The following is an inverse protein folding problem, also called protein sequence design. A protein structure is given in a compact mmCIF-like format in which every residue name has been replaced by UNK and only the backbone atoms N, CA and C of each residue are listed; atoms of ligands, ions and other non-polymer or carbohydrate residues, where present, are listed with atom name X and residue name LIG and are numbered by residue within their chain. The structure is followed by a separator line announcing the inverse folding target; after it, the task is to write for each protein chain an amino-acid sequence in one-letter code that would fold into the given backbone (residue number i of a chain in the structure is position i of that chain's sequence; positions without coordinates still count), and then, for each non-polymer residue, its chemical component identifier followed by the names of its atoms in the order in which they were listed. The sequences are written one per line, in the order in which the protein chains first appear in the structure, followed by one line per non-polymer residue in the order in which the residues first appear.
data_IF_808818324107
#
_entry.id   IF_808818324107
#
_cell.length_a   1.000
_cell.length_b   1.000
_cell.length_c   1.000
_cell.angle_alpha   90.00
_cell.angle_beta   90.00
_cell.angle_gamma   90.00
#
_symmetry.space_group_name_H-M   'P 1'
#
loop_
_entity.id
_entity.type
_entity.pdbx_description
1 polymer ?
#
# COMPACT_ATOMS: atom_id res chain seq x y z
N UNK A 1 -16.99 -18.07 58.07
CA UNK A 1 -16.73 -18.63 56.11
C UNK A 1 -18.18 -18.67 55.87
N UNK A 2 -17.99 -17.54 55.02
CA UNK A 2 -17.73 -17.26 53.49
C UNK A 2 -17.94 -18.31 52.65
N UNK A 3 -18.60 -17.69 52.06
CA UNK A 3 -19.29 -17.45 49.98
C UNK A 3 -19.99 -16.40 49.71
N UNK A 4 -19.28 -15.34 49.51
CA UNK A 4 -19.67 -14.23 48.07
C UNK A 4 -20.04 -15.26 47.15
N UNK A 5 -20.85 -15.40 46.76
CA UNK A 5 -21.15 -15.78 45.06
C UNK A 5 -21.06 -14.52 44.02
N UNK A 6 -20.16 -13.72 43.78
CA UNK A 6 -19.85 -12.79 42.76
C UNK A 6 -20.35 -12.96 41.47
N UNK A 7 -21.54 -12.41 40.74
CA UNK A 7 -22.15 -12.22 39.58
C UNK A 7 -21.07 -11.71 38.50
N UNK A 8 -20.60 -12.11 37.88
CA UNK A 8 -20.12 -11.17 36.64
C UNK A 8 -20.40 -11.65 35.53
N UNK A 9 -21.71 -10.20 35.11
CA UNK A 9 -22.09 -9.57 33.58
C UNK A 9 -21.01 -9.37 33.16
N UNK A 10 -20.96 -10.06 31.60
CA UNK A 10 -20.02 -9.77 30.82
C UNK A 10 -20.34 -9.32 29.78
N UNK A 11 -20.09 -7.83 29.83
CA UNK A 11 -20.65 -6.88 28.96
C UNK A 11 -19.62 -6.92 27.84
N UNK A 12 -20.21 -7.17 26.64
CA UNK A 12 -19.65 -6.91 25.21
C UNK A 12 -20.01 -5.99 24.85
N UNK A 13 -18.44 -4.76 25.11
CA UNK A 13 -18.65 -3.57 24.59
C UNK A 13 -18.31 -3.71 23.09
N UNK A 14 -19.55 -3.38 22.16
CA UNK A 14 -19.16 -3.38 20.89
C UNK A 14 -18.64 -2.03 20.47
N UNK A 15 -17.53 -1.52 20.08
CA UNK A 15 -16.97 -0.18 19.54
C UNK A 15 -17.49 0.02 18.29
N UNK A 16 -18.04 0.77 17.99
CA UNK A 16 -18.56 1.42 16.54
C UNK A 16 -17.33 1.99 15.43
N UNK A 17 -16.68 0.31 15.18
CA UNK A 17 -16.04 1.19 13.72
C UNK A 17 -16.40 2.39 12.93
N UNK A 18 -16.02 3.39 13.68
CA UNK A 18 -16.46 4.93 12.49
C UNK A 18 -15.15 4.95 12.12
N UNK A 19 -15.51 4.45 10.75
CA UNK A 19 -14.76 4.41 9.53
C UNK A 19 -14.89 6.12 9.14
N UNK A 20 -14.40 7.30 9.57
CA UNK A 20 -14.16 8.67 9.23
C UNK A 20 -13.85 8.90 7.98
N UNK A 21 -14.30 9.03 6.53
CA UNK A 21 -14.03 9.72 5.46
C UNK A 21 -14.00 11.19 5.42
N UNK A 22 -13.05 11.78 4.78
CA UNK A 22 -13.11 13.11 4.43
C UNK A 22 -14.23 13.76 3.47
N UNK A 23 -14.44 14.45 3.54
CA UNK A 23 -15.13 15.42 2.50
C UNK A 23 -14.53 15.91 1.47
N UNK A 24 -14.36 16.06 0.50
CA UNK A 24 -14.74 17.00 -0.71
C UNK A 24 -15.79 18.14 -0.90
N UNK A 25 -15.59 19.43 -0.61
CA UNK A 25 -17.00 20.70 -0.55
C UNK A 25 -16.36 21.33 -1.91
N UNK A 26 -17.32 21.29 -2.60
CA UNK A 26 -17.42 23.16 -3.53
C UNK A 26 -17.52 24.06 -2.70
N UNK A 27 -16.36 24.93 -3.00
CA UNK A 27 -17.00 26.41 -2.71
C UNK A 27 -17.73 27.25 -3.50
N UNK A 28 -17.30 27.10 -4.87
CA UNK A 28 -17.61 27.58 -5.71
C UNK A 28 -17.66 27.16 -7.15
N UNK A 29 -18.78 27.17 -8.06
CA UNK A 29 -19.01 26.44 -9.42
C UNK A 29 -19.75 27.62 -10.51
N UNK A 30 -18.82 27.92 -11.27
CA UNK A 30 -19.10 29.41 -11.86
C UNK A 30 -18.77 29.28 -13.54
N UNK A 31 -19.57 29.63 -14.41
CA UNK A 31 -19.03 29.92 -15.62
C UNK A 31 -18.12 31.12 -15.46
N UNK A 32 -16.60 31.42 -15.89
CA UNK A 32 -15.60 32.56 -16.19
C UNK A 32 -15.88 33.43 -17.65
N UNK A 33 -15.73 34.55 -17.26
CA UNK A 33 -15.71 35.89 -18.65
C UNK A 33 -14.89 35.50 -19.64
N UNK A 34 -13.69 34.80 -19.03
CA UNK A 34 -12.68 34.73 -19.96
C UNK A 34 -13.08 33.84 -21.77
N UNK A 35 -12.52 34.45 -22.26
CA UNK A 35 -12.39 33.47 -23.69
C UNK A 35 -11.53 32.24 -23.93
N UNK A 36 -12.27 31.24 -24.60
CA UNK A 36 -11.36 30.60 -24.58
C UNK A 36 -10.75 30.60 -25.87
N UNK A 37 -9.49 30.55 -25.96
CA UNK A 37 -8.25 30.95 -26.90
C UNK A 37 -7.89 29.33 -27.58
N UNK A 38 -7.90 30.05 -28.68
CA UNK A 38 -7.48 28.68 -29.59
C UNK A 38 -6.28 27.68 -29.24
N UNK A 39 -5.51 27.77 -28.28
CA UNK A 39 -4.30 27.09 -27.83
C UNK A 39 -5.05 26.42 -25.97
N UNK A 40 -6.05 26.44 -26.00
CA UNK A 40 -6.69 25.85 -25.07
C UNK A 40 -7.79 24.79 -25.89
N UNK A 41 -8.34 25.05 -26.49
CA UNK A 41 -9.08 23.83 -26.90
C UNK A 41 -8.89 22.63 -27.63
N UNK A 42 -9.65 22.16 -27.33
CA UNK A 42 -9.87 20.59 -27.44
C UNK A 42 -11.24 20.13 -28.01
N UNK A 43 -10.89 19.13 -29.22
CA UNK A 43 -12.27 18.38 -29.63
C UNK A 43 -12.02 17.03 -28.99
N UNK A 44 -13.89 16.90 -29.04
CA UNK A 44 -13.87 15.28 -28.49
C UNK A 44 -14.32 14.39 -30.05
N UNK A 45 -14.86 13.40 -29.75
CA UNK A 45 -14.72 12.32 -30.59
C UNK A 45 -15.65 12.70 -31.65
N UNK A 46 -17.06 13.69 -32.03
CA UNK A 46 -17.75 14.21 -32.83
C UNK A 46 -16.66 15.33 -33.28
N UNK A 47 -15.70 15.74 -32.79
CA UNK A 47 -15.31 17.04 -33.37
C UNK A 47 -15.58 18.42 -33.02
N UNK A 48 -16.37 17.98 -31.85
CA UNK A 48 -16.70 19.48 -31.18
C UNK A 48 -16.19 19.95 -29.65
N UNK A 49 -16.06 21.57 -29.84
CA UNK A 49 -15.26 22.17 -28.87
C UNK A 49 -15.79 21.62 -27.47
N UNK A 50 -14.75 21.26 -26.47
CA UNK A 50 -15.35 20.58 -25.26
C UNK A 50 -15.13 21.77 -24.76
N UNK A 51 -15.66 21.77 -23.55
CA UNK A 51 -15.79 22.94 -22.24
C UNK A 51 -14.74 22.55 -21.70
N UNK A 52 -13.65 23.50 -21.01
CA UNK A 52 -13.16 23.24 -19.84
C UNK A 52 -13.40 23.26 -18.67
N UNK A 53 -13.12 22.66 -17.53
CA UNK A 53 -13.20 22.58 -16.12
C UNK A 53 -12.00 22.84 -15.89
N UNK A 54 -11.28 24.19 -15.22
CA UNK A 54 -10.23 24.46 -14.12
C UNK A 54 -11.17 24.46 -12.87
N UNK A 55 -10.40 22.93 -12.00
CA UNK A 55 -10.91 22.50 -10.60
C UNK A 55 -9.40 23.30 -10.19
N UNK A 56 -9.57 23.88 -9.26
CA UNK A 56 -8.98 24.83 -8.16
C UNK A 56 -8.44 23.94 -6.79
N UNK A 57 -8.01 23.09 -7.14
CA UNK A 57 -7.19 22.48 -5.64
C UNK A 57 -5.58 21.77 -6.12
N UNK A 58 -5.75 22.51 -4.54
CA UNK A 58 -3.54 22.58 -4.83
C UNK A 58 -3.31 20.84 -3.54
N UNK A 59 -4.18 19.67 -4.50
CA UNK A 59 -4.04 18.28 -4.14
C UNK A 59 -3.82 17.89 -5.21
N UNK A 60 -2.05 16.89 -5.17
CA UNK A 60 -1.97 16.27 -6.12
C UNK A 60 -2.56 14.87 -6.24
N UNK A 61 -2.87 14.02 -7.31
CA UNK A 61 -3.32 12.72 -7.35
C UNK A 61 -4.56 12.59 -7.44
N UNK A 62 -5.24 13.49 -7.18
CA UNK A 62 -6.83 14.09 -8.13
C UNK A 62 -7.01 12.92 -9.05
N UNK A 63 -8.10 11.95 -9.33
CA UNK A 63 -8.92 11.79 -10.63
C UNK A 63 -9.88 12.39 -10.84
N UNK A 64 -10.52 12.24 -12.40
CA UNK A 64 -11.44 13.00 -12.69
C UNK A 64 -12.54 11.74 -13.92
N UNK A 65 -13.81 11.16 -14.08
CA UNK A 65 -14.46 10.78 -14.17
C UNK A 65 -15.46 10.77 -14.74
N UNK A 66 -16.55 10.65 -15.86
CA UNK A 66 -17.09 11.50 -16.59
C UNK A 66 -17.19 11.29 -18.24
N UNK A 67 -17.71 12.51 -18.92
CA UNK A 67 -17.66 12.65 -20.15
C UNK A 67 -15.96 13.73 -20.54
N UNK A 68 -15.02 12.88 -19.90
CA UNK A 68 -13.47 13.97 -19.62
C UNK A 68 -12.88 13.36 -21.04
N UNK A 69 -12.08 14.37 -21.35
CA UNK A 69 -11.50 14.05 -22.87
C UNK A 69 -10.08 14.28 -23.12
N UNK A 70 -9.43 13.34 -23.13
CA UNK A 70 -7.64 13.01 -23.34
C UNK A 70 -7.58 13.29 -21.87
N UNK A 71 -6.27 13.24 -21.88
CA UNK A 71 -5.64 13.91 -20.30
C UNK A 71 -5.64 15.06 -19.64
N UNK A 72 -5.81 14.89 -18.15
CA UNK A 72 -5.92 16.00 -17.08
C UNK A 72 -4.56 15.85 -16.76
N UNK A 73 -4.28 17.79 -16.86
CA UNK A 73 -3.06 18.23 -16.56
C UNK A 73 -2.88 19.34 -15.57
N UNK A 74 -2.11 19.00 -14.71
CA UNK A 74 -1.88 19.51 -13.17
C UNK A 74 -0.72 20.57 -12.91
N UNK A 75 -0.88 21.57 -12.74
CA UNK A 75 -0.03 22.69 -12.48
C UNK A 75 0.94 22.61 -11.07
N UNK A 76 0.05 22.54 -9.80
CA UNK A 76 0.63 21.99 -8.71
C UNK A 76 -0.83 22.91 -7.94
N UNK A 77 -1.55 24.17 -8.39
CA UNK A 77 -2.49 24.24 -7.72
C UNK A 77 -3.99 23.93 -8.43
N UNK A 78 -4.17 23.94 -9.75
CA UNK A 78 -5.43 23.70 -10.72
C UNK A 78 -5.20 22.54 -11.90
N UNK A 79 -6.16 21.69 -11.53
CA UNK A 79 -6.51 20.76 -12.63
C UNK A 79 -7.06 21.48 -14.20
N UNK A 80 -6.51 20.73 -15.27
CA UNK A 80 -7.58 21.04 -16.78
C UNK A 80 -8.46 19.89 -16.81
N UNK A 81 -9.50 19.95 -16.75
CA UNK A 81 -10.47 18.91 -17.36
C UNK A 81 -11.04 19.17 -18.41
N UNK A 82 -10.67 18.68 -19.51
CA UNK A 82 -11.46 18.88 -21.03
C UNK A 82 -13.17 18.06 -20.79
N UNK A 83 -14.01 18.58 -20.65
CA UNK A 83 -15.40 17.82 -21.08
C UNK A 83 -16.50 18.21 -22.07
N UNK A 84 -16.93 17.04 -22.72
CA UNK A 84 -17.92 16.78 -23.86
C UNK A 84 -18.77 18.10 -23.70
N UNK A 85 -19.27 18.70 -24.45
CA UNK A 85 -20.43 19.36 -24.29
C UNK A 85 -21.85 18.59 -24.20
N UNK A 86 -22.44 19.46 -23.37
CA UNK A 86 -23.90 18.99 -22.87
C UNK A 86 -23.73 18.24 -21.62
N UNK A 87 -21.96 18.24 -20.96
CA UNK A 87 -21.88 17.30 -19.68
C UNK A 87 -22.65 18.14 -18.64
N UNK A 88 -23.64 17.10 -18.04
CA UNK A 88 -23.83 17.66 -16.49
C UNK A 88 -23.50 17.43 -15.69
N UNK A 89 -22.84 16.31 -15.36
CA UNK A 89 -22.29 15.82 -14.00
C UNK A 89 -20.51 15.72 -13.98
N UNK A 90 -19.59 15.88 -12.98
CA UNK A 90 -18.23 15.86 -12.82
C UNK A 90 -18.27 14.90 -11.63
N UNK A 91 -17.28 13.35 -11.92
CA UNK A 91 -16.72 12.71 -10.42
C UNK A 91 -15.60 13.37 -10.12
N UNK A 92 -15.16 13.39 -9.13
CA UNK A 92 -13.53 13.45 -8.93
C UNK A 92 -13.43 12.69 -7.61
N UNK A 93 -12.76 12.30 -7.72
CA UNK A 93 -11.62 11.08 -6.64
C UNK A 93 -10.24 11.52 -6.14
N UNK A 94 -10.32 12.14 -5.28
CA UNK A 94 -9.44 12.87 -4.10
C UNK A 94 -8.96 11.60 -3.19
N UNK A 95 -7.40 11.30 -3.50
CA UNK A 95 -6.58 10.33 -2.47
C UNK A 95 -7.52 10.83 -0.75
N UNK A 96 -7.45 9.55 -0.14
CA UNK A 96 -7.58 9.86 1.29
C UNK A 96 -9.07 10.77 1.47
N UNK A 97 -10.40 10.64 0.30
CA UNK A 97 -11.44 11.12 0.86
C UNK A 97 -12.64 10.62 -0.17
N UNK A 98 -13.96 11.12 0.43
CA UNK A 98 -15.14 10.18 -0.34
C UNK A 98 -15.19 11.03 -1.85
N UNK A 99 -15.10 9.96 -2.61
CA UNK A 99 -15.39 10.51 -4.00
C UNK A 99 -16.38 11.85 -4.23
N UNK A 100 -16.24 12.75 -4.77
CA UNK A 100 -17.62 13.95 -4.93
C UNK A 100 -18.01 13.57 -6.49
N UNK A 101 -19.50 13.12 -6.76
CA UNK A 101 -20.22 13.74 -7.33
C UNK A 101 -20.74 15.42 -7.28
N UNK A 102 -20.54 15.98 -8.85
CA UNK A 102 -21.00 17.54 -8.84
C UNK A 102 -22.06 17.56 -9.80
N UNK A 103 -23.44 17.83 -9.96
CA UNK A 103 -24.32 18.04 -10.54
C UNK A 103 -23.86 19.36 -11.44
N UNK A 104 -23.37 20.08 -12.00
CA UNK A 104 -23.94 21.48 -12.63
C UNK A 104 -24.77 22.24 -12.19
N UNK A 105 -25.87 21.74 -12.65
CA UNK A 105 -27.26 22.20 -12.26
C UNK A 105 -27.44 22.85 -11.23
N UNK A 106 -27.02 21.94 -10.01
CA UNK A 106 -26.57 22.61 -8.52
C UNK A 106 -25.97 23.74 -8.37
N UNK A 107 -25.76 24.20 -9.43
CA UNK A 107 -24.72 25.80 -9.53
C UNK A 107 -25.72 26.69 -10.47
N UNK A 108 -26.41 26.17 -11.13
CA UNK A 108 -27.24 26.98 -12.62
C UNK A 108 -26.29 27.19 -13.83
N UNK A 109 -26.00 26.13 -13.96
CA UNK A 109 -25.31 25.67 -14.99
C UNK A 109 -26.15 24.38 -16.01
N UNK A 110 -27.45 24.55 -16.27
CA UNK A 110 -27.98 23.52 -16.83
C UNK A 110 -27.21 22.43 -17.61
N UNK A 111 -26.43 22.85 -18.31
CA UNK A 111 -24.89 21.65 -19.03
C UNK A 111 -23.83 22.66 -19.55
N UNK A 112 -23.11 21.90 -19.20
CA UNK A 112 -21.57 22.88 -19.66
C UNK A 112 -21.71 23.05 -21.28
N UNK A 113 -21.26 24.17 -21.89
CA UNK A 113 -21.58 24.83 -22.98
C UNK A 113 -19.71 24.48 -23.39
N UNK A 114 -20.11 23.70 -25.19
CA UNK A 114 -18.64 23.68 -25.26
C UNK A 114 -17.88 25.16 -26.08
N UNK A 115 -16.46 25.23 -25.81
CA UNK A 115 -16.17 26.76 -26.23
C UNK A 115 -16.00 27.71 -24.77
N UNK A 116 -16.63 27.31 -23.86
CA UNK A 116 -16.58 27.58 -22.38
C UNK A 116 -15.76 27.59 -21.34
N UNK A 117 -14.94 28.49 -20.75
CA UNK A 117 -14.36 27.76 -19.34
C UNK A 117 -15.52 27.70 -18.16
N UNK A 118 -15.08 27.58 -17.33
CA UNK A 118 -15.88 26.97 -16.21
C UNK A 118 -15.03 27.04 -14.87
N UNK A 119 -14.77 27.94 -14.21
CA UNK A 119 -14.14 27.40 -12.62
C UNK A 119 -15.05 26.92 -11.59
N UNK A 120 -14.11 25.73 -10.81
CA UNK A 120 -14.97 24.67 -9.71
C UNK A 120 -13.72 25.04 -8.83
N UNK A 121 -13.95 26.09 -7.87
CA UNK A 121 -13.32 25.77 -6.57
C UNK A 121 -13.57 24.54 -5.51
N UNK A 122 -12.41 23.65 -5.15
CA UNK A 122 -12.81 22.68 -4.22
C UNK A 122 -12.19 22.80 -3.00
N UNK A 123 -12.42 22.32 -1.90
CA UNK A 123 -11.79 22.75 -0.55
C UNK A 123 -11.50 20.78 -0.50
N UNK A 124 -10.99 20.42 0.21
CA UNK A 124 -10.57 19.13 0.77
C UNK A 124 -11.06 19.86 2.38
N UNK A 125 -12.03 19.60 2.57
CA UNK A 125 -12.55 19.96 4.04
C UNK A 125 -11.96 18.46 4.96
N UNK A 126 -10.30 19.17 5.49
CA UNK A 126 -10.23 18.73 6.90
C UNK A 126 -11.28 18.93 7.51
N UNK A 127 -12.35 18.21 8.07
CA UNK A 127 -12.85 19.03 9.48
C UNK A 127 -11.14 19.24 11.14
N UNK A 128 -11.52 20.87 10.47
CA UNK A 128 -10.79 21.20 11.98
C UNK A 128 -12.14 21.19 13.18
N UNK A 129 -12.51 19.90 13.31
CA UNK A 129 -12.53 20.41 14.55
C UNK A 129 -11.19 20.75 15.61
N UNK A 130 -11.13 21.30 16.89
CA UNK A 130 -10.13 21.22 17.43
C UNK A 130 -9.46 19.98 17.07
N UNK A 131 -7.80 20.11 16.26
CA UNK A 131 -7.01 19.36 16.09
C UNK A 131 -7.52 18.05 16.44
N UNK A 132 -7.98 17.27 16.08
CA UNK A 132 -7.96 15.54 16.81
C UNK A 132 -6.84 15.69 17.39
N UNK A 133 -6.69 15.47 18.32
CA UNK A 133 -5.03 16.12 19.17
C UNK A 133 -4.22 15.15 18.05
N UNK A 134 -3.28 15.59 17.28
CA UNK A 134 -2.43 15.00 16.58
C UNK A 134 -2.12 13.47 17.81
N UNK A 135 -2.60 12.48 17.19
CA UNK A 135 -2.89 11.38 18.45
C UNK A 135 -0.85 11.15 18.50
N UNK A 136 -0.13 11.92 18.18
CA UNK A 136 1.00 11.34 18.22
C UNK A 136 1.36 9.84 18.15
N UNK A 137 0.98 9.71 16.80
CA UNK A 137 1.04 7.73 16.69
C UNK A 137 0.82 7.92 15.21
N UNK A 138 1.45 6.65 14.54
CA UNK A 138 1.32 6.83 12.78
C UNK A 138 1.47 5.09 12.68
N UNK A 139 1.04 4.81 11.13
CA UNK A 139 1.26 3.42 10.88
C UNK A 139 3.07 3.00 10.74
N UNK A 140 3.53 2.28 11.04
CA UNK A 140 4.71 1.82 10.09
C UNK A 140 4.19 0.37 9.64
N UNK A 141 4.75 0.47 8.26
CA UNK A 141 4.49 -1.33 7.21
C UNK A 141 5.86 -1.38 6.97
N UNK A 142 6.30 -2.52 7.14
CA UNK A 142 6.83 -3.80 7.05
C UNK A 142 6.65 -4.49 6.39
N UNK A 143 7.70 -4.69 5.18
CA UNK A 143 7.67 -5.54 3.99
C UNK A 143 9.00 -6.41 3.77
N UNK A 144 8.90 -7.38 4.27
CA UNK A 144 10.05 -8.52 4.18
C UNK A 144 10.21 -9.37 2.93
N UNK A 145 11.32 -9.59 2.40
CA UNK A 145 11.49 -10.93 1.79
C UNK A 145 12.94 -11.48 2.33
N UNK A 146 12.72 -12.96 2.22
CA UNK A 146 11.68 -13.57 1.98
C UNK A 146 10.53 -13.42 3.12
N UNK A 147 9.52 -13.83 2.23
CA UNK A 147 7.88 -13.27 3.26
C UNK A 147 7.37 -14.61 3.87
N UNK A 148 8.04 -15.77 4.13
CA UNK A 148 8.26 -17.24 4.80
C UNK A 148 8.80 -16.66 5.70
N UNK A 149 8.58 -17.87 7.20
CA UNK A 149 9.10 -17.82 7.97
C UNK A 149 9.76 -16.71 8.84
N UNK A 150 9.59 -15.45 8.97
CA UNK A 150 9.82 -13.76 8.92
C UNK A 150 9.13 -14.07 10.33
N UNK A 151 9.62 -13.57 11.64
CA UNK A 151 9.47 -12.71 13.15
C UNK A 151 10.03 -11.32 12.76
N UNK A 152 9.35 -10.59 13.11
CA UNK A 152 9.29 -9.22 13.06
C UNK A 152 9.14 -8.96 14.68
N UNK A 153 9.88 -8.05 15.25
CA UNK A 153 10.23 -7.21 16.10
C UNK A 153 9.86 -5.63 16.12
N UNK A 154 9.19 -4.89 16.98
CA UNK A 154 9.15 -3.44 16.78
C UNK A 154 9.07 -2.81 18.12
N UNK A 155 9.96 -2.33 18.79
CA UNK A 155 10.45 -1.89 20.01
C UNK A 155 10.50 -3.28 20.75
N UNK A 156 11.28 -4.60 20.54
CA UNK A 156 11.18 -5.51 21.12
C UNK A 156 9.34 -6.38 21.57
N UNK A 157 8.75 -5.93 20.64
CA UNK A 157 7.47 -6.70 20.85
C UNK A 157 7.43 -7.41 19.66
N UNK A 158 7.07 -8.56 19.91
CA UNK A 158 6.71 -9.56 18.71
C UNK A 158 5.89 -8.75 17.87
N UNK A 159 5.38 -9.02 16.27
CA UNK A 159 3.92 -8.45 15.25
C UNK A 159 4.00 -9.84 14.97
N UNK A 160 2.47 -9.81 14.60
CA UNK A 160 1.80 -10.75 13.31
C UNK A 160 2.49 -10.12 12.05
N UNK A 161 2.78 -11.79 11.47
CA UNK A 161 3.02 -11.31 9.92
C UNK A 161 2.42 -11.98 9.31
N UNK A 162 1.97 -11.05 8.16
CA UNK A 162 0.94 -11.87 6.97
C UNK A 162 1.75 -11.32 5.29
N UNK A 163 2.16 -12.87 5.09
CA UNK A 163 2.79 -12.91 3.57
C UNK A 163 3.87 -12.03 3.73
N UNK A 164 4.62 -11.86 4.60
CA UNK A 164 6.27 -11.19 4.56
C UNK A 164 5.70 -8.94 5.29
N UNK A 165 4.36 -9.48 5.45
CA UNK A 165 4.49 -7.59 5.90
C UNK A 165 3.55 -7.83 7.23
N UNK A 166 3.62 -6.36 7.76
CA UNK A 166 3.19 -6.18 8.90
C UNK A 166 3.02 -4.78 8.98
N UNK A 167 1.77 -4.80 10.16
CA UNK A 167 1.62 -2.93 9.99
C UNK A 167 1.13 -2.47 11.67
N UNK A 168 2.15 -1.76 11.53
CA UNK A 168 2.12 -1.20 13.83
C UNK A 168 1.63 -0.07 13.61
N UNK A 169 1.09 -0.10 14.78
CA UNK A 169 0.56 1.78 14.88
C UNK A 169 1.55 2.03 16.08
N UNK A 170 2.38 3.26 15.77
CA UNK A 170 3.72 3.90 16.45
C UNK A 170 3.80 5.05 16.94
N UNK A 171 4.11 5.44 17.67
CA UNK A 171 3.99 6.88 18.34
C UNK A 171 4.87 7.65 17.38
N UNK A 172 4.81 8.60 17.44
CA UNK A 172 5.94 10.19 16.42
C UNK A 172 7.31 9.57 17.23
N UNK A 173 8.51 9.61 16.66
CA UNK A 173 9.84 9.38 16.86
C UNK A 173 10.09 8.49 16.46
N UNK A 174 11.19 7.85 16.73
CA UNK A 174 12.31 6.76 16.52
C UNK A 174 11.82 5.47 16.88
N UNK A 175 11.74 4.28 16.14
CA UNK A 175 11.27 3.55 16.20
C UNK A 175 12.04 2.31 16.14
N UNK A 176 12.66 1.14 16.80
CA UNK A 176 13.47 0.35 16.38
C UNK A 176 12.84 -1.54 15.99
N UNK A 177 13.25 -1.86 14.49
CA UNK A 177 13.11 -2.79 14.32
C UNK A 177 14.55 -3.88 14.13
N UNK A 178 13.12 -5.29 14.51
CA UNK A 178 14.09 -6.59 14.00
C UNK A 178 13.64 -7.65 13.48
N UNK A 179 14.24 -7.96 12.34
CA UNK A 179 13.36 -8.65 11.34
C UNK A 179 14.56 -10.22 11.18
N UNK A 180 13.76 -11.23 11.37
CA UNK A 180 14.84 -12.47 11.14
C UNK A 180 13.85 -13.17 10.53
N UNK A 181 14.79 -14.84 9.73
CA UNK A 181 14.37 -15.43 9.42
C UNK A 181 15.24 -16.51 8.93
N UNK A 182 15.01 -17.88 9.35
CA UNK A 182 15.54 -19.23 9.15
C UNK A 182 16.42 -19.26 7.81
N UNK A 183 17.94 -19.32 8.31
CA UNK A 183 18.55 -19.08 6.94
C UNK A 183 19.35 -17.79 6.03
N UNK A 184 18.49 -16.69 7.07
CA UNK A 184 18.84 -15.30 6.78
C UNK A 184 19.57 -14.94 7.93
N UNK A 185 20.40 -13.87 7.51
CA UNK A 185 20.64 -12.93 8.46
C UNK A 185 20.03 -11.90 9.00
N UNK A 186 19.60 -11.88 10.35
CA UNK A 186 19.05 -10.85 10.63
C UNK A 186 19.45 -9.54 10.48
N UNK A 187 18.15 -8.67 10.05
CA UNK A 187 18.29 -6.85 9.72
C UNK A 187 17.83 -6.47 11.21
N UNK A 188 18.23 -5.49 11.88
CA UNK A 188 18.18 -4.60 12.80
C UNK A 188 18.28 -3.15 12.26
N UNK A 189 17.42 -2.04 12.85
CA UNK A 189 17.02 -0.82 12.24
C UNK A 189 16.40 0.32 13.38
N UNK A 190 16.38 1.23 12.61
CA UNK A 190 15.30 2.39 13.39
C UNK A 190 14.47 2.95 12.06
N UNK A 191 12.88 3.45 12.18
CA UNK A 191 12.19 4.35 11.79
C UNK A 191 11.88 5.25 12.27
N UNK A 192 11.94 6.23 11.24
CA UNK A 192 11.03 7.85 12.01
C UNK A 192 9.52 7.56 11.49
N UNK A 193 8.92 7.94 12.51
CA UNK A 193 7.32 8.09 12.02
C UNK A 193 6.64 9.38 12.70
N UNK A 194 6.69 9.68 11.70
CA UNK A 194 5.73 11.11 11.68
C UNK A 194 4.50 11.66 11.33
N UNK A 195 3.53 13.07 10.97
CA UNK A 195 2.53 13.08 10.89
C UNK A 195 2.09 12.94 9.61
N UNK A 196 2.27 12.61 8.67
CA UNK A 196 2.48 12.61 7.17
C UNK A 196 2.65 11.25 6.20
N UNK A 197 1.38 10.68 6.20
CA UNK A 197 1.14 9.51 5.53
C UNK A 197 1.70 8.07 6.20
N UNK A 198 1.56 6.77 5.49
CA UNK A 198 1.79 6.36 6.41
C UNK A 198 3.39 5.96 5.99
N UNK A 199 4.52 5.19 7.31
CA UNK A 199 5.92 5.18 6.84
C UNK A 199 5.87 3.51 6.39
N UNK A 200 6.91 3.40 5.42
CA UNK A 200 7.13 2.28 4.77
C UNK A 200 8.47 2.02 4.80
N UNK A 201 8.98 0.83 4.78
CA UNK A 201 10.09 -0.31 5.15
C UNK A 201 10.11 -1.56 4.58
N UNK A 202 10.98 -1.57 3.50
CA UNK A 202 11.39 -2.08 2.96
C UNK A 202 12.35 -2.98 3.28
N UNK A 203 12.77 -4.33 3.82
CA UNK A 203 13.55 -5.14 4.17
C UNK A 203 13.69 -6.35 3.35
N UNK A 204 15.03 -6.44 3.10
CA UNK A 204 15.55 -7.80 1.93
C UNK A 204 16.60 -8.22 3.02
N UNK A 205 16.44 -9.26 3.87
CA UNK A 205 17.08 -10.28 4.12
C UNK A 205 18.48 -10.79 3.25
N UNK A 206 19.46 -11.36 3.70
CA UNK A 206 20.94 -11.92 2.99
C UNK A 206 20.57 -13.21 3.32
N UNK A 207 20.25 -14.22 2.75
CA UNK A 207 20.50 -15.66 2.55
C UNK A 207 21.86 -15.40 3.43
N UNK A 208 22.41 -16.77 4.51
CA UNK A 208 23.66 -16.94 4.79
C UNK A 208 23.69 -18.40 4.66
N UNK A 209 22.99 -19.17 3.67
CA UNK A 209 22.94 -20.86 3.24
C UNK A 209 24.02 -20.90 2.58
N UNK A 210 24.25 -21.95 2.65
CA UNK A 210 25.60 -22.54 1.72
C UNK A 210 24.87 -23.44 0.75
N UNK A 211 25.18 -23.22 -0.43
CA UNK A 211 24.77 -24.26 -1.49
C UNK A 211 25.85 -26.28 -1.01
N UNK A 212 25.28 -26.97 -1.04
CA UNK A 212 26.21 -28.04 -1.20
C UNK A 212 25.52 -29.39 -2.50
N UNK A 213 26.84 -29.35 -3.16
CA UNK A 213 26.76 -30.59 -4.18
C UNK A 213 27.26 -31.67 -4.29
N UNK A 214 26.31 -33.08 -4.62
CA UNK A 214 26.83 -34.42 -3.69
C UNK A 214 26.74 -34.71 -5.40
N UNK A 215 27.75 -35.35 -5.75
CA UNK A 215 27.82 -35.70 -7.19
C UNK A 215 28.62 -37.25 -7.19
N UNK A 216 27.82 -38.47 -7.01
CA UNK A 216 28.51 -39.72 -6.57
C UNK A 216 28.74 -40.33 -8.21
N UNK A 217 30.16 -40.71 -8.27
CA UNK A 217 30.46 -40.88 -9.46
C UNK A 217 29.88 -42.33 -9.92
N UNK A 218 28.93 -43.47 -9.14
CA UNK A 218 28.53 -44.03 -9.62
C UNK A 218 26.96 -44.06 -9.77
N UNK A 219 26.61 -44.51 -10.83
CA UNK A 219 24.81 -43.66 -11.15
C UNK A 219 24.02 -44.54 -10.44
N UNK A 220 22.87 -44.05 -9.97
CA UNK A 220 22.12 -44.67 -9.21
C UNK A 220 22.46 -44.77 -7.37
N UNK A 221 22.88 -43.91 -7.04
CA UNK A 221 23.35 -43.63 -5.90
C UNK A 221 22.01 -43.07 -5.33
N UNK A 222 21.94 -43.75 -4.19
CA UNK A 222 21.12 -42.68 -3.11
C UNK A 222 21.55 -41.93 -1.89
N UNK A 223 21.43 -40.59 -2.16
CA UNK A 223 22.02 -39.38 -1.56
C UNK A 223 21.16 -39.22 -0.37
N UNK A 224 22.30 -39.16 0.79
CA UNK A 224 21.71 -39.23 2.69
C UNK A 224 22.65 -38.23 2.86
N UNK A 225 21.34 -36.88 3.38
CA UNK A 225 22.26 -35.93 4.30
C UNK A 225 21.70 -36.53 5.95
N UNK A 226 22.59 -35.90 6.89
CA UNK A 226 22.10 -36.82 8.20
C UNK A 226 21.21 -37.59 8.50
N UNK A 227 21.13 -38.95 7.51
CA UNK A 227 20.05 -40.04 7.44
C UNK A 227 19.22 -39.54 6.41
N UNK A 228 18.51 -38.43 6.52
CA UNK A 228 17.97 -38.52 5.74
C UNK A 228 18.03 -38.20 3.81
N UNK A 229 17.05 -39.13 2.97
CA UNK A 229 17.49 -39.29 1.71
C UNK A 229 17.13 -38.16 0.79
N UNK A 230 17.41 -37.73 -0.12
CA UNK A 230 17.90 -36.48 -0.49
C UNK A 230 17.01 -36.68 -2.21
N UNK A 231 17.29 -37.63 -2.39
CA UNK A 231 17.60 -38.43 -4.15
C UNK A 231 18.20 -39.27 -4.53
N UNK A 232 18.50 -39.49 -5.71
CA UNK A 232 19.43 -40.62 -6.43
C UNK A 232 20.23 -39.74 -7.29
N UNK A 233 21.60 -39.99 -7.56
CA UNK A 233 22.40 -39.14 -8.72
C UNK A 233 22.59 -38.49 -7.98
N UNK A 234 23.05 -36.98 -8.78
CA UNK A 234 23.18 -35.87 -8.08
C UNK A 234 22.35 -34.96 -7.69
N UNK A 235 22.76 -34.50 -6.20
CA UNK A 235 21.57 -33.90 -5.28
C UNK A 235 21.91 -32.69 -5.03
N UNK A 236 21.62 -31.46 -5.39
CA UNK A 236 22.14 -29.94 -4.81
C UNK A 236 21.06 -29.33 -3.90
N UNK A 237 21.47 -29.09 -2.85
CA UNK A 237 20.42 -28.39 -2.25
C UNK A 237 21.47 -27.00 -1.14
N UNK A 238 20.66 -26.15 -0.86
CA UNK A 238 20.74 -25.19 0.33
C UNK A 238 20.88 -25.51 1.87
N UNK A 239 21.72 -25.73 2.55
CA UNK A 239 21.88 -25.63 3.94
C UNK A 239 22.24 -24.76 4.65
N UNK A 240 21.94 -24.47 5.91
CA UNK A 240 22.39 -23.66 7.33
C UNK A 240 24.10 -24.07 7.40
N UNK A 241 24.80 -23.07 7.47
CA UNK A 241 25.99 -23.57 8.24
C UNK A 241 26.06 -24.33 8.90
N UNK A 242 27.02 -25.34 9.25
CA UNK A 242 27.17 -26.54 10.33
C UNK A 242 27.57 -27.92 9.27
N UNK A 243 27.96 -28.82 10.56
CA UNK A 243 28.88 -29.65 9.89
C UNK A 243 27.14 -31.08 9.69
N UNK A 244 27.84 -32.14 8.66
CA UNK A 244 26.43 -32.77 7.96
C UNK A 244 27.37 -34.14 7.36
N UNK A 245 26.61 -34.71 7.89
CA UNK A 245 27.09 -36.39 7.67
C UNK A 245 26.48 -36.43 6.04
N UNK A 246 27.32 -36.73 5.38
CA UNK A 246 26.90 -37.16 3.99
C UNK A 246 26.97 -38.57 3.62
N UNK A 247 25.98 -39.19 2.91
CA UNK A 247 26.11 -40.52 2.84
C UNK A 247 25.67 -41.37 0.60
N UNK A 248 26.31 -41.55 0.67
CA UNK A 248 26.04 -41.90 -0.46
C UNK A 248 25.50 -43.87 -0.76
N UNK A 249 24.67 -44.77 -0.71
CA UNK A 249 24.49 -45.50 -0.78
C UNK A 249 24.09 -46.30 -2.43
N UNK A 250 24.21 -47.82 -2.36
CA UNK A 250 23.90 -48.59 -3.66
C UNK A 250 23.98 -49.83 -3.00
N UNK A 251 23.13 -50.86 -3.38
CA UNK A 251 22.83 -51.75 -3.21
C UNK A 251 24.06 -52.45 -4.30
N UNK A 252 24.45 -53.35 -3.32
CA UNK A 252 25.76 -54.59 -3.64
C UNK A 252 26.76 -53.55 -3.45
N UNK A 253 27.02 -52.34 -2.76
CA UNK A 253 28.35 -51.62 -2.66
C UNK A 253 28.75 -50.54 -1.41
N UNK A 254 29.56 -50.96 -1.16
CA UNK A 254 30.04 -50.33 0.49
C UNK A 254 29.75 -48.86 0.23
N UNK A 255 28.70 -48.70 0.89
CA UNK A 255 28.60 -47.13 1.70
C UNK A 255 30.06 -46.44 1.80
N UNK A 256 29.58 -44.91 1.23
CA UNK A 256 30.81 -43.42 1.24
C UNK A 256 30.11 -42.76 2.27
N UNK A 257 31.01 -42.43 2.89
CA UNK A 257 30.71 -41.11 4.13
C UNK A 257 31.86 -40.03 4.01
N UNK A 258 31.12 -38.98 3.99
CA UNK A 258 32.23 -37.82 4.38
C UNK A 258 31.22 -36.89 5.53
#
# INVERSE_FOLDING_TARGET
MNRLHTLILLLVLIWPFNSRSQDLVVLDCRPTADPMLVSMQRTDANNDICALVRVLLPVGGVKFSGNTVGDVSFDGSEYRVYLTSGTKFLQISCPGHYPLRIDFRDYGINALEGKRIYELKLKAQSFVQPQAADPGANYLILNVKPEQGVTIKVDGTDQVVEGGTTSVYLKYGRHSYRVESNGYSSEEGTVEIGPTGKTVKEVRLQSVMATLTVSPETPGCAVYVNDRFKGTGTWGGQLPAGLYRVEARKDGHRPQTV
#
